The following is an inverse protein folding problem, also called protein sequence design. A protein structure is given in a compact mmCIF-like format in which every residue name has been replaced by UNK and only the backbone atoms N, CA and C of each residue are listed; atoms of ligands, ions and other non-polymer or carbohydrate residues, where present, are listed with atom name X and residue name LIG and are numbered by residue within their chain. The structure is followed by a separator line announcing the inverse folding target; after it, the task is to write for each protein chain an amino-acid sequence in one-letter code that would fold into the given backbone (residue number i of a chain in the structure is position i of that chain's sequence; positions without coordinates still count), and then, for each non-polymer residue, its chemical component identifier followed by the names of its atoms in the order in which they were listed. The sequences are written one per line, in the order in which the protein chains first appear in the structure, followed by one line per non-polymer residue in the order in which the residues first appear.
data_IF_885632225624
#
_entry.id   IF_885632225624
#
_cell.length_a   1.000
_cell.length_b   1.000
_cell.length_c   1.000
_cell.angle_alpha   90.00
_cell.angle_beta   90.00
_cell.angle_gamma   90.00
#
_symmetry.space_group_name_H-M   'P 1'
#
loop_
_entity.id
_entity.type
_entity.pdbx_description
1 polymer ?
#
# COMPACT_ATOMS: atom_id res chain seq x y z
N UNK A 1 7.77 26.56 1.15
CA UNK A 1 8.87 24.98 0.90
C UNK A 1 8.76 24.88 -0.59
N UNK A 2 9.76 24.68 -1.14
CA UNK A 2 10.40 24.99 -2.35
C UNK A 2 9.97 23.22 -2.88
N UNK A 3 9.27 22.76 -4.14
CA UNK A 3 9.38 21.77 -4.71
C UNK A 3 10.35 20.82 -4.65
N UNK A 4 11.85 21.17 -4.42
CA UNK A 4 13.00 20.61 -4.04
C UNK A 4 12.73 19.93 -2.72
N UNK A 5 12.58 20.95 -1.97
CA UNK A 5 12.41 20.37 -0.78
C UNK A 5 11.45 19.87 -0.20
N UNK A 6 10.48 19.26 -0.79
CA UNK A 6 9.11 18.80 -0.82
C UNK A 6 9.59 17.59 -1.12
N UNK A 7 10.57 17.23 -2.28
CA UNK A 7 10.87 15.99 -2.68
C UNK A 7 11.69 15.48 -1.66
N UNK A 8 13.01 16.49 -1.47
CA UNK A 8 13.66 15.63 -0.58
C UNK A 8 13.22 15.07 0.55
N UNK A 9 12.16 15.63 1.28
CA UNK A 9 11.39 15.40 2.34
C UNK A 9 10.76 14.09 2.54
N UNK A 10 10.12 14.39 1.27
CA UNK A 10 9.42 12.67 0.84
C UNK A 10 10.57 11.50 1.30
N UNK A 11 11.63 11.95 0.29
CA UNK A 11 12.37 10.62 0.22
C UNK A 11 12.65 10.19 1.31
N UNK A 12 13.08 11.03 2.52
CA UNK A 12 13.92 10.71 3.89
C UNK A 12 12.99 10.34 4.71
N UNK A 13 11.58 10.46 4.47
CA UNK A 13 10.13 9.88 5.25
C UNK A 13 10.52 8.15 4.15
N UNK A 14 10.21 8.34 3.05
CA UNK A 14 10.79 7.02 2.66
C UNK A 14 11.40 6.09 2.66
N UNK A 15 12.68 6.80 3.27
CA UNK A 15 13.89 5.86 3.41
C UNK A 15 13.77 5.40 4.82
N UNK A 16 12.99 6.17 5.59
CA UNK A 16 12.99 5.40 6.89
C UNK A 16 12.26 4.80 7.02
N UNK A 17 10.84 4.58 6.33
CA UNK A 17 9.95 3.90 6.54
C UNK A 17 10.11 2.51 5.36
N UNK A 18 10.97 2.70 4.99
CA UNK A 18 11.40 1.40 3.81
C UNK A 18 11.52 0.09 4.42
N UNK A 19 12.53 0.10 5.64
CA UNK A 19 12.56 -1.69 6.21
C UNK A 19 11.08 -1.63 6.94
N UNK A 20 10.29 -0.39 7.70
CA UNK A 20 9.42 -1.09 8.04
C UNK A 20 8.05 -1.79 7.34
N UNK A 21 8.38 -1.04 5.90
CA UNK A 21 7.58 -1.30 4.90
C UNK A 21 7.80 -3.27 4.46
N UNK A 22 9.38 -2.73 4.54
CA UNK A 22 10.17 -4.39 4.24
C UNK A 22 9.82 -5.51 4.86
N UNK A 23 9.67 -5.34 6.06
CA UNK A 23 9.29 -6.38 7.28
C UNK A 23 7.99 -6.55 7.32
N UNK A 24 7.04 -5.23 6.97
CA UNK A 24 5.46 -5.54 7.06
C UNK A 24 5.17 -6.08 5.69
N UNK A 25 5.56 -6.34 4.63
CA UNK A 25 5.33 -7.01 3.40
C UNK A 25 6.05 -8.72 3.54
N UNK A 26 6.88 -8.68 4.24
CA UNK A 26 7.75 -10.32 4.85
C UNK A 26 6.77 -10.78 5.44
N UNK A 27 6.55 -10.08 6.50
CA UNK A 27 5.33 -10.62 7.63
C UNK A 27 4.28 -11.02 6.77
N UNK A 28 3.53 -10.30 5.85
CA UNK A 28 2.52 -10.65 5.17
C UNK A 28 2.44 -11.59 4.14
N UNK A 29 3.83 -11.89 3.88
CA UNK A 29 3.71 -13.04 2.82
C UNK A 29 4.11 -14.31 3.37
N UNK A 30 5.11 -14.21 4.54
CA UNK A 30 5.37 -15.57 5.46
C UNK A 30 4.06 -15.88 5.34
N UNK A 31 2.88 -15.04 6.20
CA UNK A 31 1.58 -15.44 6.64
C UNK A 31 0.70 -15.99 5.57
N UNK A 32 0.57 -15.50 4.24
CA UNK A 32 0.38 -16.09 3.40
C UNK A 32 0.78 -17.41 2.84
N UNK A 33 2.01 -17.62 2.92
CA UNK A 33 2.40 -18.64 2.33
C UNK A 33 2.16 -20.09 3.70
N UNK A 34 1.69 -19.62 4.78
CA UNK A 34 1.42 -20.55 5.58
C UNK A 34 0.14 -20.90 5.60
N UNK A 35 -1.04 -20.32 5.13
CA UNK A 35 -2.40 -20.41 4.59
C UNK A 35 -2.31 -21.69 3.59
N UNK A 36 -1.58 -20.69 2.22
CA UNK A 36 -1.90 -21.28 1.23
C UNK A 36 -0.69 -22.85 1.21
N UNK A 37 -0.18 -23.32 2.32
CA UNK A 37 0.78 -24.66 2.03
C UNK A 37 0.42 -25.72 3.26
N UNK A 38 -0.14 -25.06 4.80
CA UNK A 38 0.06 -25.59 5.68
C UNK A 38 -1.48 -25.43 6.18
N UNK A 39 -2.34 -25.67 5.13
CA UNK A 39 -3.63 -26.14 6.01
C UNK A 39 -4.18 -24.58 6.54
N UNK A 40 -5.71 -24.77 6.53
CA UNK A 40 -6.47 -23.61 6.56
C UNK A 40 -6.72 -23.51 8.38
N UNK A 41 -5.79 -23.44 8.77
CA UNK A 41 -5.71 -23.86 10.38
C UNK A 41 -6.41 -22.32 11.16
N UNK A 42 -7.52 -22.16 11.68
CA UNK A 42 -7.22 -21.24 12.05
C UNK A 42 -6.66 -20.11 13.04
N UNK A 43 -5.09 -20.54 13.26
CA UNK A 43 -3.99 -20.20 13.92
C UNK A 43 -3.57 -19.28 12.44
N UNK A 44 -3.55 -19.88 11.11
CA UNK A 44 -3.05 -19.03 10.16
C UNK A 44 -3.88 -17.91 9.90
N UNK A 45 -5.12 -18.07 10.04
CA UNK A 45 -6.10 -16.90 9.60
C UNK A 45 -6.13 -15.73 10.10
N UNK A 46 -5.58 -16.04 11.61
CA UNK A 46 -5.42 -15.53 12.56
C UNK A 46 -3.93 -14.45 12.74
N UNK A 47 -3.16 -15.14 12.08
CA UNK A 47 -2.01 -15.22 11.87
C UNK A 47 -1.98 -14.25 10.84
N UNK A 48 -2.54 -14.15 9.72
CA UNK A 48 -2.84 -13.43 8.40
C UNK A 48 -3.69 -11.85 9.03
N UNK A 49 -4.53 -12.21 9.86
CA UNK A 49 -5.37 -10.60 10.43
C UNK A 49 -4.12 -10.09 10.89
N UNK A 50 -3.56 -10.40 11.86
CA UNK A 50 -2.05 -10.02 12.64
C UNK A 50 -1.15 -8.97 11.44
N UNK A 51 -1.04 -9.95 10.67
CA UNK A 51 0.05 -9.50 9.37
C UNK A 51 -0.82 -7.93 8.31
N UNK A 52 -2.15 -8.26 8.45
CA UNK A 52 -2.74 -6.88 7.88
C UNK A 52 -3.05 -6.14 8.82
N UNK A 53 -3.31 -6.13 10.12
CA UNK A 53 -3.13 -4.61 11.50
C UNK A 53 -1.76 -4.25 10.95
N UNK A 54 -0.87 -4.98 11.28
CA UNK A 54 0.35 -4.05 11.00
C UNK A 54 0.55 -3.82 10.00
N UNK A 55 0.41 -4.08 8.40
CA UNK A 55 0.69 -3.33 7.41
C UNK A 55 -0.64 -2.29 7.52
N UNK A 56 -1.35 -2.13 7.85
CA UNK A 56 -2.42 -0.96 7.96
C UNK A 56 -2.18 0.14 9.41
N UNK A 57 -1.51 -0.30 9.78
CA UNK A 57 -0.74 0.86 10.83
C UNK A 57 0.38 1.00 10.64
N UNK A 58 1.19 0.61 9.54
CA UNK A 58 2.52 1.34 8.75
C UNK A 58 2.05 1.91 7.85
N UNK A 59 1.23 1.88 7.02
CA UNK A 59 0.59 2.50 6.03
C UNK A 59 -0.48 4.12 6.24
N UNK A 60 -0.90 3.35 7.99
CA UNK A 60 -1.24 4.92 8.46
C UNK A 60 -0.59 6.33 8.75
N UNK A 61 0.54 5.38 9.63
CA UNK A 61 1.66 6.14 9.89
C UNK A 61 2.35 7.13 8.62
N UNK A 62 2.50 6.00 7.67
CA UNK A 62 2.88 6.93 6.79
C UNK A 62 2.01 7.85 5.65
N UNK A 63 0.52 7.13 6.30
CA UNK A 63 -0.44 8.43 5.12
C UNK A 63 -0.18 10.29 6.10
N UNK A 64 -0.22 9.75 7.71
CA UNK A 64 0.29 11.10 8.41
C UNK A 64 1.26 11.74 8.12
N UNK A 65 2.28 11.09 7.60
CA UNK A 65 3.69 11.60 7.81
C UNK A 65 3.90 12.52 6.05
N UNK A 66 3.12 11.73 5.34
CA UNK A 66 2.60 12.53 3.71
C UNK A 66 1.44 13.58 3.71
N UNK A 67 0.60 13.19 4.69
CA UNK A 67 -0.46 14.37 4.90
C UNK A 67 0.51 15.86 5.66
N UNK A 68 0.99 15.50 6.47
CA UNK A 68 1.21 16.81 7.04
C UNK A 68 2.22 17.35 6.08
N UNK A 69 2.65 17.04 4.95
CA UNK A 69 3.21 17.87 4.02
C UNK A 69 2.52 18.34 2.78
N UNK A 70 1.24 18.36 3.20
CA UNK A 70 0.11 18.98 2.27
C UNK A 70 -0.24 19.99 2.73
N UNK A 71 -0.53 20.86 2.08
CA UNK A 71 -1.31 22.00 2.98
C UNK A 71 -3.40 21.84 2.17
N UNK A 72 -3.20 21.13 0.88
CA UNK A 72 -4.58 21.12 0.02
C UNK A 72 -5.07 20.24 0.82
N UNK A 73 -6.62 20.44 1.64
CA UNK A 73 -7.43 19.13 1.88
C UNK A 73 -7.80 18.15 0.70
N UNK A 74 -7.43 18.84 -0.78
CA UNK A 74 -8.16 17.81 -1.45
C UNK A 74 -6.93 16.46 -1.80
N UNK A 75 -6.04 17.03 -1.52
CA UNK A 75 -4.41 16.47 -1.74
C UNK A 75 -4.71 15.18 -0.49
N UNK A 76 -4.89 15.96 0.63
CA UNK A 76 -4.85 14.85 1.74
C UNK A 76 -5.89 14.02 1.36
N UNK A 77 -7.18 14.18 1.20
CA UNK A 77 -8.18 13.53 0.94
C UNK A 77 -7.58 11.84 -0.64
N UNK A 78 -7.04 12.20 -1.48
CA UNK A 78 -6.43 11.49 -2.21
C UNK A 78 -5.45 10.88 -1.87
N UNK A 79 -4.52 11.58 -0.60
CA UNK A 79 -3.33 10.30 -0.32
C UNK A 79 -3.57 9.47 0.36
N UNK A 80 -4.82 9.92 1.49
CA UNK A 80 -5.55 9.13 2.26
C UNK A 80 -6.46 8.05 1.38
N UNK A 81 -7.34 8.42 0.20
CA UNK A 81 -7.55 7.31 -0.73
C UNK A 81 -7.07 6.48 -1.23
N UNK A 82 -5.44 6.40 -1.90
CA UNK A 82 -4.74 6.06 -2.24
C UNK A 82 -4.20 4.97 -1.48
N UNK A 83 -3.81 5.30 0.29
CA UNK A 83 -3.05 4.35 1.02
C UNK A 83 -4.47 3.30 1.64
N UNK A 84 -5.62 3.53 1.44
CA UNK A 84 -6.53 3.13 1.93
C UNK A 84 -7.07 2.24 0.60
N UNK A 85 -7.08 2.27 -0.48
CA UNK A 85 -6.88 1.27 -1.71
C UNK A 85 -6.11 0.48 -1.37
N UNK A 86 -4.43 0.46 -1.42
CA UNK A 86 -3.40 -0.26 -1.21
C UNK A 86 -4.06 -1.41 0.04
N UNK A 87 -4.68 -0.83 1.29
CA UNK A 87 -4.72 -1.88 1.70
C UNK A 87 -6.21 -2.35 1.57
N UNK A 88 -7.41 -1.69 0.89
CA UNK A 88 -8.29 -2.75 0.39
C UNK A 88 -7.76 -3.39 -0.79
N UNK A 89 -6.97 -3.53 -1.74
CA UNK A 89 -6.36 -4.32 -3.09
C UNK A 89 -5.90 -5.63 -2.16
N UNK A 90 -4.48 -5.23 -0.91
CA UNK A 90 -4.32 -6.65 -0.18
C UNK A 90 -5.21 -7.76 0.43
N UNK A 91 -5.95 -6.96 1.13
CA UNK A 91 -7.22 -7.64 1.55
C UNK A 91 -8.35 -8.58 -0.11
N UNK A 92 -8.47 -7.65 -0.73
CA UNK A 92 -9.17 -8.48 -2.22
C UNK A 92 -8.05 -9.66 -2.69
N UNK A 93 -6.75 -9.39 -2.75
CA UNK A 93 -5.66 -10.29 -3.37
C UNK A 93 -5.60 -11.35 -2.18
N UNK A 94 -5.62 -11.26 -0.95
CA UNK A 94 -5.91 -12.66 0.06
C UNK A 94 -6.81 -13.41 0.03
N UNK A 95 -8.06 -12.42 -0.45
CA UNK A 95 -9.28 -13.13 0.05
C UNK A 95 -9.54 -14.32 -1.74
N UNK A 96 -8.72 -13.39 -2.40
CA UNK A 96 -8.99 -14.62 -4.24
C UNK A 96 -7.59 -15.44 -4.26
N UNK A 97 -6.60 -15.40 -3.16
CA UNK A 97 -5.74 -16.33 -3.28
C UNK A 97 -6.27 -17.45 -2.09
N UNK A 98 -6.87 -17.51 -1.15
CA UNK A 98 -7.78 -18.45 -0.31
C UNK A 98 -8.68 -18.93 -0.60
N UNK A 99 -10.05 -18.25 -1.79
CA UNK A 99 -10.74 -18.64 -2.03
C UNK A 99 -11.00 -19.70 -3.41
N UNK A 100 -10.34 -18.58 -4.24
CA UNK A 100 -10.06 -19.15 -5.32
C UNK A 100 -8.90 -20.24 -5.61
N UNK A 101 -8.25 -20.92 -4.68
CA UNK A 101 -7.18 -21.33 -4.82
C UNK A 101 -6.12 -21.42 -6.24
N UNK A 102 -5.62 -20.29 -5.84
CA UNK A 102 -4.37 -19.79 -6.29
C UNK A 102 -4.35 -19.87 -7.86
N UNK A 103 -5.56 -20.03 -8.28
CA UNK A 103 -6.01 -19.70 -10.31
C UNK A 103 -4.93 -18.28 -10.37
N UNK A 104 -3.98 -19.00 -11.03
CA UNK A 104 -3.22 -17.93 -11.69
C UNK A 104 -3.74 -16.39 -12.48
N UNK A 105 -4.76 -17.18 -13.18
CA UNK A 105 -5.35 -15.95 -14.18
C UNK A 105 -6.04 -14.72 -13.71
N UNK A 106 -6.44 -15.25 -12.01
CA UNK A 106 -7.19 -14.06 -11.28
C UNK A 106 -6.06 -13.39 -10.61
N UNK A 107 -4.82 -14.04 -10.48
CA UNK A 107 -3.83 -12.97 -10.17
C UNK A 107 -3.48 -12.10 -11.10
N UNK A 108 -2.84 -12.70 -11.70
CA UNK A 108 -2.48 -11.70 -13.10
C UNK A 108 -3.74 -10.61 -13.87
N UNK A 109 -4.77 -11.10 -13.37
CA UNK A 109 -5.72 -10.07 -13.93
C UNK A 109 -5.79 -8.83 -12.12
N UNK A 110 -5.64 -8.91 -11.85
CA UNK A 110 -5.61 -8.62 -10.36
C UNK A 110 -4.45 -7.57 -10.35
N UNK A 111 -3.29 -8.13 -10.35
CA UNK A 111 -2.21 -7.33 -10.52
C UNK A 111 -2.24 -5.78 -11.79
N UNK A 112 -2.89 -6.58 -13.14
CA UNK A 112 -2.97 -5.38 -14.00
C UNK A 112 -3.87 -4.42 -13.46
N UNK A 113 -4.68 -5.20 -12.97
CA UNK A 113 -5.90 -4.07 -12.12
C UNK A 113 -5.41 -2.85 -11.29
N UNK A 114 -4.62 -3.75 -10.34
CA UNK A 114 -3.59 -2.36 -9.16
C UNK A 114 -3.15 -1.65 -10.11
N UNK A 115 -2.38 -1.98 -10.99
CA UNK A 115 -1.39 -0.98 -11.59
C UNK A 115 -2.04 0.15 -12.21
N UNK A 116 -3.32 -0.34 -12.87
CA UNK A 116 -4.47 0.73 -13.47
C UNK A 116 -4.74 1.46 -12.38
N UNK A 117 -5.20 1.33 -11.25
CA UNK A 117 -5.81 2.06 -10.21
C UNK A 117 -4.71 2.83 -9.61
N UNK A 118 -3.71 2.30 -9.17
CA UNK A 118 -2.77 3.01 -8.95
C UNK A 118 -1.79 4.03 -9.61
N UNK A 119 -1.82 4.12 -11.15
CA UNK A 119 -1.91 5.01 -12.33
C UNK A 119 -2.73 5.69 -12.66
N UNK A 120 -3.85 5.88 -12.29
CA UNK A 120 -4.89 6.47 -12.20
C UNK A 120 -5.16 7.49 -10.86
N UNK A 121 -4.65 7.28 -9.84
CA UNK A 121 -4.59 7.94 -8.55
C UNK A 121 -4.03 8.70 -8.33
N UNK A 122 -2.05 8.04 -9.27
CA UNK A 122 -1.21 9.01 -9.10
C UNK A 122 -1.41 10.22 -9.76
N UNK A 123 -1.78 9.88 -10.94
CA UNK A 123 -2.71 11.01 -12.14
C UNK A 123 -3.50 12.12 -11.46
N UNK A 124 -4.38 11.56 -10.84
CA UNK A 124 -5.51 12.03 -9.77
C UNK A 124 -4.83 12.91 -8.63
N UNK A 125 -3.77 13.16 -8.07
CA UNK A 125 -3.45 13.24 -7.06
C UNK A 125 -2.65 14.35 -7.83
N UNK A 126 -1.17 14.28 -8.87
CA UNK A 126 -0.66 15.06 -9.57
C UNK A 126 -1.56 16.55 -10.36
N UNK A 127 -2.73 15.86 -10.76
CA UNK A 127 -3.85 17.14 -11.12
C UNK A 127 -4.32 17.94 -9.85
N UNK A 128 -4.43 17.39 -8.79
CA UNK A 128 -4.90 18.44 -7.48
C UNK A 128 -3.70 19.10 -6.56
N UNK A 129 -2.44 18.32 -6.91
CA UNK A 129 -1.43 19.15 -6.38
C UNK A 129 -0.50 19.00 -7.40
N UNK A 130 -0.02 19.94 -8.18
CA UNK A 130 0.96 20.05 -9.03
C UNK A 130 2.52 19.72 -8.67
N UNK A 131 2.62 20.26 -7.23
CA UNK A 131 3.67 19.91 -6.13
C UNK A 131 3.97 18.50 -5.40
N UNK A 132 2.73 17.78 -5.78
CA UNK A 132 3.22 16.82 -4.92
C UNK A 132 3.65 15.77 -6.22
N UNK A 133 4.99 14.77 -5.13
CA UNK A 133 5.99 14.57 -6.56
C UNK A 133 5.07 12.86 -6.70
N UNK A 134 5.23 12.40 -8.23
CA UNK A 134 4.38 11.38 -8.69
C UNK A 134 5.18 10.30 -8.00
N UNK A 135 5.07 8.99 -7.74
CA UNK A 135 5.40 7.96 -7.04
C UNK A 135 7.05 7.46 -8.15
N UNK A 136 6.62 7.78 -9.74
CA UNK A 136 8.16 7.57 -9.76
C UNK A 136 9.23 8.60 -9.52
N UNK A 137 8.78 9.75 -9.53
CA UNK A 137 9.97 10.68 -8.71
C UNK A 137 10.62 9.85 -7.38
N UNK A 138 9.94 9.48 -6.28
CA UNK A 138 10.74 9.31 -5.37
C UNK A 138 11.07 7.76 -4.90
N UNK A 139 10.32 6.55 -5.77
CA UNK A 139 10.38 5.31 -5.97
C UNK A 139 12.03 4.90 -6.09
#
# INVERSE_FOLDING_TARGET
MNKQERIQTIKTIHKRTKPVRIACAGFFGIALFIILFFDQSLWSVVLLISALIAVGISLRNECLEVQRLSKSKQAKRLIQLRYTTNLGMMLILSFILIVLNSRIHYMIGFMIFAIVIETYLDRRISQADPDHPMSKEYR
#
